data_IF_603902272115
#
_entry.id   IF_603902272115
#
_cell.length_a   1.000
_cell.length_b   1.000
_cell.length_c   1.000
_cell.angle_alpha   90.00
_cell.angle_beta   90.00
_cell.angle_gamma   90.00
#
_symmetry.space_group_name_H-M   'P 1'
#
loop_
_entity.id
_entity.type
_entity.pdbx_description
1 polymer ?
#
# COMPACT_ATOMS: atom_id res chain seq x y z
N UNK A 1 64.42 40.03 35.50
CA UNK A 1 64.64 39.26 37.05
C UNK A 1 63.40 39.37 37.56
N UNK A 2 63.23 38.02 37.61
CA UNK A 2 61.71 36.82 38.23
C UNK A 2 61.13 37.57 39.37
N UNK A 3 59.58 37.75 39.30
CA UNK A 3 58.58 37.63 40.28
C UNK A 3 57.56 37.38 39.34
N UNK A 4 57.42 36.19 39.04
CA UNK A 4 56.19 35.10 40.72
C UNK A 4 54.57 35.33 40.70
N UNK A 5 53.26 35.41 39.64
CA UNK A 5 52.44 34.87 40.31
C UNK A 5 51.79 35.26 41.82
N UNK A 6 50.95 34.98 41.83
CA UNK A 6 49.20 35.35 42.53
C UNK A 6 48.13 35.85 41.92
N UNK A 7 47.02 34.99 41.93
CA UNK A 7 46.91 34.04 42.94
C UNK A 7 45.06 34.19 42.07
N UNK A 8 44.24 32.83 42.67
CA UNK A 8 42.78 32.28 42.50
C UNK A 8 41.41 33.19 42.16
N UNK A 9 41.11 32.78 40.88
CA UNK A 9 39.29 32.50 41.19
C UNK A 9 38.84 31.44 40.48
N UNK A 10 38.37 30.63 41.02
CA UNK A 10 37.08 29.67 41.24
C UNK A 10 36.44 30.39 40.11
N UNK A 11 35.99 29.38 39.16
CA UNK A 11 34.14 29.44 38.94
C UNK A 11 33.27 28.67 37.64
N UNK A 12 33.11 27.54 38.13
CA UNK A 12 32.69 25.91 37.59
C UNK A 12 31.59 26.48 36.28
N UNK A 13 31.74 26.44 34.90
CA UNK A 13 30.86 26.71 34.11
C UNK A 13 30.40 25.26 33.37
N UNK A 14 29.32 24.92 33.88
CA UNK A 14 28.75 23.92 33.26
C UNK A 14 29.17 23.49 31.72
N UNK A 15 29.41 21.97 31.55
CA UNK A 15 29.20 21.46 30.20
C UNK A 15 28.03 21.66 30.03
N UNK A 16 27.22 22.66 28.93
CA UNK A 16 26.07 22.55 28.13
C UNK A 16 26.46 21.39 26.87
N UNK A 17 26.06 20.37 26.99
CA UNK A 17 26.46 19.19 26.30
C UNK A 17 25.01 19.47 25.34
N UNK A 18 25.40 20.30 24.04
CA UNK A 18 24.37 20.16 23.12
C UNK A 18 23.60 19.26 22.85
N UNK A 19 22.47 18.66 23.17
CA UNK A 19 22.18 17.28 22.84
C UNK A 19 21.37 17.80 21.63
N UNK A 20 22.28 17.61 20.35
CA UNK A 20 22.05 17.08 19.09
C UNK A 20 20.72 16.36 18.71
N UNK A 21 19.53 16.70 19.23
CA UNK A 21 18.73 16.12 18.52
C UNK A 21 17.62 15.91 17.23
N UNK A 22 18.79 15.61 16.58
CA UNK A 22 18.52 15.19 15.31
C UNK A 22 17.12 14.21 15.16
N UNK A 23 16.25 14.96 15.00
CA UNK A 23 15.21 14.19 14.62
C UNK A 23 15.18 13.56 13.64
N UNK A 24 15.08 12.21 13.34
CA UNK A 24 15.26 11.76 11.90
C UNK A 24 14.08 12.14 11.23
N UNK A 25 14.13 11.98 9.70
CA UNK A 25 12.97 12.10 9.24
C UNK A 25 12.01 10.88 9.35
N UNK A 26 10.92 11.34 9.43
CA UNK A 26 9.65 10.52 9.12
C UNK A 26 10.38 9.54 8.35
N UNK A 27 10.11 8.07 9.28
CA UNK A 27 9.98 7.11 8.00
C UNK A 27 8.94 6.84 6.94
N UNK A 28 9.32 6.79 5.77
CA UNK A 28 8.59 6.86 4.61
C UNK A 28 8.28 5.17 4.02
N UNK A 29 7.16 4.87 3.36
CA UNK A 29 7.30 3.64 2.86
C UNK A 29 6.75 3.59 1.41
N UNK A 30 6.88 2.86 0.71
CA UNK A 30 6.57 2.91 -0.77
C UNK A 30 5.42 1.55 -1.13
N UNK A 31 4.34 2.34 -1.46
CA UNK A 31 3.27 1.36 -1.49
C UNK A 31 2.78 1.68 -2.68
N UNK A 32 2.35 0.51 -3.99
CA UNK A 32 1.62 0.52 -5.23
C UNK A 32 0.33 -0.44 -4.64
N UNK A 33 -0.54 0.68 -5.37
CA UNK A 33 -1.99 0.54 -5.15
C UNK A 33 -2.35 0.46 -7.21
N UNK A 34 -3.06 -0.56 -7.38
CA UNK A 34 -3.56 -0.96 -8.80
C UNK A 34 -5.18 -1.00 -8.90
N UNK A 35 -6.34 -1.18 -7.56
CA UNK A 35 -7.26 -1.29 -7.46
C UNK A 35 -8.44 -0.08 -7.14
N UNK A 36 -9.35 -0.53 -5.86
CA UNK A 36 -9.86 1.10 -5.86
C UNK A 36 -9.45 2.01 -5.23
N UNK A 37 -7.75 2.37 -4.61
CA UNK A 37 -7.47 3.40 -3.93
C UNK A 37 -6.87 4.30 -4.97
N UNK A 38 -6.70 3.78 -6.66
CA UNK A 38 -6.18 4.84 -7.70
C UNK A 38 -7.09 6.12 -7.56
N UNK A 39 -6.26 7.15 -8.24
CA UNK A 39 -6.89 8.47 -8.60
C UNK A 39 -7.91 8.34 -9.48
N UNK A 40 -9.02 8.53 -8.74
CA UNK A 40 -10.48 8.23 -9.33
C UNK A 40 -11.40 7.33 -9.33
N UNK A 41 -10.69 6.53 -8.82
CA UNK A 41 -11.87 5.44 -8.06
C UNK A 41 -12.32 5.22 -6.63
N UNK A 42 -13.07 4.56 -6.66
CA UNK A 42 -14.20 4.82 -5.47
C UNK A 42 -13.66 4.86 -4.16
N UNK A 43 -12.05 3.99 -3.67
CA UNK A 43 -11.61 4.14 -2.82
C UNK A 43 -10.61 5.42 -2.62
N UNK A 44 -10.47 6.03 -3.44
CA UNK A 44 -9.31 7.12 -3.90
C UNK A 44 -9.26 8.27 -2.38
N UNK A 45 -10.66 8.75 -1.55
CA UNK A 45 -10.57 9.45 -0.79
C UNK A 45 -10.34 8.88 0.59
N UNK A 46 -9.40 7.75 0.53
CA UNK A 46 -8.81 7.15 1.67
C UNK A 46 -7.55 7.87 2.06
N UNK A 47 -7.10 7.64 0.50
CA UNK A 47 -5.26 8.14 0.01
C UNK A 47 -5.26 9.63 0.64
N UNK A 48 -6.43 10.46 0.01
CA UNK A 48 -6.16 11.71 0.47
C UNK A 48 -6.65 12.26 1.95
N UNK A 49 -6.77 12.19 3.09
CA UNK A 49 -7.77 11.84 4.06
C UNK A 49 -5.98 12.09 5.16
N UNK A 50 -5.79 12.98 5.39
CA UNK A 50 -4.87 13.25 6.58
C UNK A 50 -5.55 13.06 7.72
N UNK A 51 -6.56 12.64 8.06
CA UNK A 51 -6.82 11.64 8.98
C UNK A 51 -6.42 10.11 9.59
N UNK A 52 -5.88 9.76 8.20
CA UNK A 52 -5.59 8.31 8.25
C UNK A 52 -4.07 8.22 8.15
N UNK A 53 -3.33 9.27 7.87
CA UNK A 53 -2.14 9.52 7.40
C UNK A 53 -1.49 10.28 6.31
N UNK A 54 -0.61 10.67 5.85
CA UNK A 54 0.14 11.14 4.65
C UNK A 54 0.26 10.10 3.47
N UNK A 55 -0.01 10.61 2.28
CA UNK A 55 0.26 9.68 0.95
C UNK A 55 0.04 10.62 0.22
N UNK A 56 1.39 10.89 -0.67
CA UNK A 56 1.65 11.40 -1.51
C UNK A 56 1.97 10.33 -2.81
N UNK A 57 1.55 10.90 -3.95
CA UNK A 57 1.55 10.16 -5.09
C UNK A 57 3.21 10.95 -5.86
N UNK A 58 3.86 9.63 -6.45
CA UNK A 58 4.90 9.61 -6.90
C UNK A 58 4.74 9.53 -8.45
N UNK A 59 4.18 9.12 -8.62
CA UNK A 59 3.81 8.56 -10.49
C UNK A 59 2.95 7.70 -10.60
N UNK A 60 2.95 7.14 -12.01
CA UNK A 60 2.25 5.63 -12.48
C UNK A 60 3.28 4.49 -12.71
N UNK A 61 2.99 3.39 -12.53
CA UNK A 61 3.80 2.53 -12.65
C UNK A 61 3.22 1.19 -13.05
N UNK A 62 3.65 -0.14 -13.33
CA UNK A 62 3.41 -1.44 -13.48
C UNK A 62 4.31 -2.13 -12.78
N UNK A 63 3.81 -3.60 -12.59
CA UNK A 63 4.68 -4.64 -11.66
C UNK A 63 5.30 -5.03 -12.65
N UNK A 64 6.45 -5.76 -12.57
CA UNK A 64 7.45 -5.76 -13.23
C UNK A 64 7.45 -7.92 -13.27
N UNK A 65 6.76 -8.00 -12.34
CA UNK A 65 6.33 -9.21 -12.60
C UNK A 65 4.65 -9.41 -13.28
N UNK A 66 4.39 -10.29 -13.88
CA UNK A 66 3.16 -10.70 -14.30
C UNK A 66 2.13 -11.47 -13.10
N UNK A 67 1.22 -11.01 -12.85
CA UNK A 67 -0.30 -11.33 -11.81
C UNK A 67 -1.48 -11.65 -12.41
N UNK A 68 -1.93 -12.30 -12.04
CA UNK A 68 -3.43 -12.29 -12.23
C UNK A 68 -4.27 -11.14 -11.53
N UNK A 69 -4.56 -9.76 -12.12
CA UNK A 69 -5.84 -9.19 -11.32
C UNK A 69 -6.99 -9.17 -11.97
N UNK A 70 -7.95 -9.58 -11.41
CA UNK A 70 -9.64 -10.15 -11.68
C UNK A 70 -10.58 -9.52 -10.80
N UNK A 71 -11.80 -9.53 -11.37
CA UNK A 71 -12.89 -8.53 -10.84
C UNK A 71 -13.81 -9.76 -9.70
N UNK A 72 -13.57 -9.75 -8.58
CA UNK A 72 -14.56 -11.33 -7.96
C UNK A 72 -16.00 -10.52 -7.28
N UNK A 73 -16.72 -11.50 -6.62
CA UNK A 73 -17.32 -11.60 -5.32
C UNK A 73 -18.47 -11.07 -5.67
N UNK A 74 -19.55 -10.97 -5.63
CA UNK A 74 -21.11 -9.79 -5.48
C UNK A 74 -20.68 -8.56 -5.42
N UNK A 75 -19.46 -8.33 -5.04
CA UNK A 75 -19.45 -6.55 -5.01
C UNK A 75 -18.11 -5.65 -5.32
N UNK A 76 -17.59 -7.10 -6.98
CA UNK A 76 -16.96 -6.53 -7.82
C UNK A 76 -15.39 -5.97 -7.36
N UNK A 77 -15.54 -7.00 -6.69
CA UNK A 77 -13.97 -6.13 -5.59
C UNK A 77 -12.87 -6.69 -6.84
N UNK A 78 -11.73 -5.61 -7.17
CA UNK A 78 -10.64 -5.93 -7.34
C UNK A 78 -9.59 -6.73 -6.86
N UNK A 79 -9.32 -7.51 -6.92
CA UNK A 79 -8.35 -9.16 -6.35
C UNK A 79 -7.04 -9.13 -7.20
N UNK A 80 -5.85 -8.96 -6.58
CA UNK A 80 -4.28 -9.42 -7.17
C UNK A 80 -4.29 -10.67 -7.05
N UNK A 81 -4.12 -11.82 -7.39
CA UNK A 81 -3.83 -13.13 -6.73
C UNK A 81 -2.37 -13.56 -7.18
N UNK A 82 -1.87 -13.62 -6.11
CA UNK A 82 -0.23 -14.32 -5.41
C UNK A 82 -0.19 -15.96 -6.60
N UNK A 83 0.07 -15.31 -8.09
CA UNK A 83 -0.09 -16.76 -9.49
C UNK A 83 1.16 -16.18 -10.24
N UNK A 84 2.28 -15.55 -10.00
CA UNK A 84 3.29 -15.41 -10.60
C UNK A 84 3.51 -16.23 -12.21
N UNK A 85 3.58 -14.88 -12.94
CA UNK A 85 4.29 -15.27 -14.60
C UNK A 85 2.48 -15.43 -15.44
N UNK A 86 1.07 -15.38 -14.42
CA UNK A 86 0.14 -15.70 -15.33
C UNK A 86 -0.50 -13.96 -14.98
N UNK A 87 -1.73 -13.68 -16.02
CA UNK A 87 -1.87 -12.31 -16.43
C UNK A 87 -0.90 -11.24 -16.84
N UNK A 88 -1.23 -10.06 -16.21
CA UNK A 88 -0.25 -8.87 -17.44
C UNK A 88 0.42 -8.30 -16.46
N UNK A 89 1.09 -7.36 -16.52
CA UNK A 89 2.28 -6.45 -15.56
C UNK A 89 1.13 -5.33 -15.25
N UNK A 90 0.42 -5.45 -14.11
CA UNK A 90 -0.85 -4.84 -13.58
C UNK A 90 -0.44 -3.46 -13.37
N UNK A 91 -0.94 -2.47 -13.84
CA UNK A 91 -1.06 -0.53 -13.62
C UNK A 91 -1.43 -0.94 -12.68
N UNK A 92 -0.99 0.44 -11.97
CA UNK A 92 -1.05 1.14 -10.84
C UNK A 92 -0.39 2.50 -10.84
N UNK A 93 -0.80 3.01 -9.49
CA UNK A 93 0.15 4.02 -8.71
C UNK A 93 1.14 3.90 -7.21
N UNK A 94 2.08 4.74 -7.42
CA UNK A 94 3.22 4.47 -6.47
C UNK A 94 3.09 6.30 -5.85
N UNK A 95 3.03 5.35 -4.35
CA UNK A 95 2.56 6.34 -3.22
C UNK A 95 3.90 6.36 -2.56
N UNK A 96 4.25 7.62 -1.43
CA UNK A 96 4.87 7.31 -0.37
C UNK A 96 3.86 7.92 0.09
N UNK A 97 4.08 7.07 1.40
CA UNK A 97 3.27 6.91 3.13
C UNK A 97 3.99 7.23 4.23
N UNK A 98 3.56 7.63 4.91
CA UNK A 98 3.87 7.53 6.51
C UNK A 98 3.39 6.16 6.94
N UNK A 99 4.41 5.95 8.17
CA UNK A 99 3.32 4.99 9.10
C UNK A 99 2.30 4.61 9.50
N UNK A 100 1.91 5.77 9.69
CA UNK A 100 0.39 6.16 9.93
C UNK A 100 -0.63 5.95 8.82
N UNK A 101 -0.35 5.94 7.57
CA UNK A 101 -1.05 5.82 6.37
C UNK A 101 -0.79 4.23 6.35
N UNK A 102 0.48 3.96 6.23
CA UNK A 102 0.90 2.42 5.78
C UNK A 102 -0.33 1.08 7.21
N UNK A 103 -0.32 1.65 8.64
CA UNK A 103 -1.16 0.97 8.94
C UNK A 103 -2.88 0.92 9.04
N UNK A 104 -3.25 2.10 8.58
CA UNK A 104 -4.48 2.41 8.17
C UNK A 104 -4.91 1.67 7.01
N UNK A 105 -3.94 1.35 6.15
CA UNK A 105 -4.28 0.51 5.06
C UNK A 105 -4.09 -0.76 4.97
N UNK A 106 -3.67 -1.37 5.94
CA UNK A 106 -3.58 -2.95 6.75
C UNK A 106 -4.53 -3.22 7.25
N UNK A 107 -4.80 -2.29 7.92
CA UNK A 107 -6.61 -2.57 8.67
C UNK A 107 -7.84 -2.04 7.60
N UNK A 108 -7.62 -1.67 6.53
CA UNK A 108 -8.34 -1.19 5.77
C UNK A 108 -8.35 -2.19 4.40
N UNK A 109 -7.34 -2.97 3.97
CA UNK A 109 -7.55 -3.81 3.04
C UNK A 109 -7.43 -5.52 4.31
N UNK A 110 -7.80 -5.41 5.32
CA UNK A 110 -7.65 -6.18 6.93
C UNK A 110 -6.66 -7.51 6.39
N UNK A 111 -5.38 -6.92 6.41
CA UNK A 111 -4.43 -7.24 6.19
C UNK A 111 -4.02 -7.67 7.64
N UNK A 112 -3.81 -9.12 8.38
CA UNK A 112 -3.15 -10.11 7.38
C UNK A 112 -4.12 -11.47 7.00
N UNK A 113 -5.57 -10.70 6.86
CA UNK A 113 -6.38 -11.87 7.18
C UNK A 113 -6.81 -12.20 5.98
N UNK A 114 -6.90 -10.82 5.23
CA UNK A 114 -7.68 -10.91 3.71
C UNK A 114 -6.45 -10.86 2.46
N UNK A 115 -6.21 -9.34 2.81
CA UNK A 115 -5.04 -9.82 2.15
C UNK A 115 -3.71 -9.46 2.69
N UNK A 116 -2.52 -10.12 2.02
CA UNK A 116 -0.91 -10.00 2.42
C UNK A 116 -0.68 -8.99 1.53
N UNK A 117 -0.31 -8.16 2.45
CA UNK A 117 1.18 -6.92 2.19
C UNK A 117 2.35 -7.74 1.97
N UNK A 118 3.08 -7.35 0.84
CA UNK A 118 4.07 -8.17 -0.02
C UNK A 118 4.99 -7.38 -0.81
N UNK A 119 6.20 -7.35 -0.47
CA UNK A 119 7.00 -5.86 -1.34
C UNK A 119 7.11 -7.06 -3.24
N UNK A 120 7.29 -6.41 -3.75
CA UNK A 120 6.84 -6.14 -4.92
C UNK A 120 8.10 -5.29 -6.17
N UNK A 121 8.42 -5.67 -6.89
CA UNK A 121 9.41 -4.54 -7.76
C UNK A 121 8.21 -3.97 -9.18
N UNK A 122 8.03 -2.27 -9.27
CA UNK A 122 7.52 -1.82 -9.88
C UNK A 122 8.60 -1.01 -10.71
N UNK A 123 7.97 -0.76 -11.85
CA UNK A 123 8.13 0.35 -12.97
C UNK A 123 7.66 0.94 -13.61
N UNK A 124 7.54 2.31 -13.64
CA UNK A 124 6.91 3.37 -14.14
C UNK A 124 7.82 4.92 -14.49
N UNK A 125 6.79 5.73 -14.77
CA UNK A 125 7.29 7.04 -14.60
C UNK A 125 6.53 8.08 -13.39
N UNK A 126 7.82 9.16 -12.76
CA UNK A 126 7.14 9.77 -11.63
C UNK A 126 6.20 11.41 -12.58
N UNK A 127 5.76 11.96 -11.99
CA UNK A 127 5.02 12.69 -12.06
C UNK A 127 5.64 13.69 -12.64
N UNK A 128 7.15 14.08 -12.91
CA UNK A 128 7.92 15.07 -14.14
C UNK A 128 8.31 13.75 -15.35
N UNK A 129 7.99 13.02 -15.42
CA UNK A 129 8.25 12.16 -16.48
C UNK A 129 9.71 11.11 -16.50
N UNK A 130 10.06 11.03 -15.16
CA UNK A 130 11.14 10.52 -15.44
C UNK A 130 11.16 8.75 -15.33
N UNK A 131 11.75 8.39 -15.52
CA UNK A 131 11.43 6.65 -15.29
C UNK A 131 12.06 6.27 -13.57
N UNK A 132 11.09 5.86 -13.34
CA UNK A 132 11.51 5.01 -11.74
C UNK A 132 11.31 3.79 -12.07
N UNK A 133 11.68 2.98 -10.73
CA UNK A 133 12.00 1.38 -10.77
C UNK A 133 12.13 1.67 -8.88
N UNK A 134 10.84 0.98 -8.17
CA UNK A 134 10.99 0.53 -6.79
C UNK A 134 10.87 -0.31 -6.66
N UNK A 135 10.98 -0.63 -5.25
CA UNK A 135 10.25 -1.80 -4.47
C UNK A 135 8.84 -0.91 -3.59
N UNK A 136 8.09 -1.83 -3.40
CA UNK A 136 6.72 -1.17 -3.07
C UNK A 136 5.92 -1.98 -2.64
N UNK A 137 4.99 -1.77 -0.75
CA UNK A 137 4.36 -2.61 -0.61
C UNK A 137 2.99 -2.60 -1.33
N UNK A 138 2.14 -4.21 -2.00
CA UNK A 138 1.55 -4.32 -2.91
C UNK A 138 0.70 -5.47 -1.64
N UNK A 139 -0.38 -5.37 -1.65
CA UNK A 139 -1.97 -5.97 -1.29
C UNK A 139 -2.34 -6.98 -2.27
N UNK A 140 -2.12 -8.51 -2.09
CA UNK A 140 -1.79 -9.53 -2.91
C UNK A 140 -3.67 -10.55 -1.85
N UNK A 141 -4.26 -11.02 -2.78
CA UNK A 141 -5.78 -11.87 -2.16
C UNK A 141 -5.01 -12.58 -1.22
N UNK A 142 -4.97 -13.45 0.05
CA UNK A 142 -4.31 -14.38 0.84
C UNK A 142 -4.37 -15.57 0.56
N UNK A 143 -5.66 -16.14 0.50
CA UNK A 143 -6.16 -16.98 -0.09
C UNK A 143 -7.25 -17.43 -1.01
N UNK A 144 -7.11 -18.09 -2.04
CA UNK A 144 -8.29 -17.49 -3.08
C UNK A 144 -8.67 -19.20 -4.01
N UNK A 145 -10.00 -19.24 -4.00
CA UNK A 145 -10.81 -20.20 -5.20
C UNK A 145 -9.63 -20.54 -6.47
N UNK A 146 -9.36 -21.65 -6.71
CA UNK A 146 -8.74 -21.92 -8.59
C UNK A 146 -9.94 -20.86 -9.48
N UNK A 147 -11.05 -21.28 -9.33
CA UNK A 147 -12.12 -20.73 -9.94
C UNK A 147 -11.62 -19.20 -10.49
N UNK A 148 -10.72 -18.33 -9.41
CA UNK A 148 -10.65 -16.86 -9.90
C UNK A 148 -9.76 -17.07 -11.27
N UNK A 149 -8.71 -17.92 -11.74
CA UNK A 149 -7.96 -17.69 -12.52
C UNK A 149 -8.59 -18.00 -13.54
N UNK A 150 -9.99 -18.61 -13.68
CA UNK A 150 -11.00 -18.82 -15.34
C UNK A 150 -11.42 -17.00 -15.31
N UNK A 151 -11.41 -16.27 -14.26
CA UNK A 151 -11.68 -15.22 -14.89
C UNK A 151 -10.77 -14.08 -15.77
N UNK A 152 -11.55 -13.28 -16.74
CA UNK A 152 -11.30 -12.23 -16.94
C UNK A 152 -9.72 -11.47 -16.46
N UNK A 153 -8.69 -11.47 -16.77
CA UNK A 153 -7.32 -10.62 -16.40
C UNK A 153 -7.41 -9.22 -16.96
N UNK A 154 -6.80 -8.34 -15.60
CA UNK A 154 -7.10 -6.88 -16.46
C UNK A 154 -5.83 -6.51 -15.89
N UNK A 155 -5.39 -6.13 -17.20
CA UNK A 155 -4.11 -4.78 -16.84
C UNK A 155 -4.22 -3.42 -15.75
N UNK A 156 -5.13 -3.16 -16.05
CA UNK A 156 -5.78 -1.72 -15.44
C UNK A 156 -7.04 -1.76 -14.91
N UNK A 157 -7.23 -1.83 -13.90
CA UNK A 157 -8.62 -1.94 -13.62
C UNK A 157 -9.45 -0.60 -13.47
N UNK A 158 -10.38 -0.55 -13.92
CA UNK A 158 -11.32 0.45 -13.24
C UNK A 158 -12.54 0.36 -13.13
N UNK A 159 -13.56 0.49 -11.85
CA UNK A 159 -14.62 0.34 -11.14
C UNK A 159 -16.04 0.55 -12.78
N UNK A 160 -15.57 1.43 -13.69
CA UNK A 160 -16.10 2.52 -14.86
C UNK A 160 -15.88 1.53 -15.85
N UNK A 161 -15.07 0.56 -16.30
CA UNK A 161 -14.36 0.01 -16.97
C UNK A 161 -15.58 -0.61 -18.05
N UNK A 162 -15.23 -0.63 -19.33
CA UNK A 162 -15.90 -1.46 -20.40
C UNK A 162 -16.14 -2.62 -19.89
N UNK A 163 -15.81 -3.69 -18.98
CA UNK A 163 -16.72 -4.75 -18.18
C UNK A 163 -18.01 -4.42 -17.32
N UNK A 164 -18.12 -3.37 -17.19
CA UNK A 164 -19.60 -3.36 -17.04
C UNK A 164 -20.04 -3.94 -15.55
N UNK A 165 -18.84 -4.12 -14.86
CA UNK A 165 -18.84 -4.36 -13.29
C UNK A 165 -18.18 -3.43 -12.12
N UNK A 166 -19.10 -2.50 -12.14
CA UNK A 166 -18.95 -1.60 -11.49
C UNK A 166 -18.97 -1.94 -9.57
N UNK A 167 -17.80 -1.64 -8.99
CA UNK A 167 -17.51 -1.68 -7.62
C UNK A 167 -18.41 -1.23 -6.67
N UNK A 168 -19.12 -2.29 -6.51
CA UNK A 168 -20.55 -2.21 -4.89
C UNK A 168 -19.68 -1.31 -3.70
N UNK A 169 -19.96 -0.19 -3.31
CA UNK A 169 -19.36 0.59 -2.18
C UNK A 169 -19.50 0.24 -0.86
N UNK A 170 -18.22 0.19 0.00
CA UNK A 170 -18.62 -0.67 1.14
C UNK A 170 -19.76 -0.09 2.29
N UNK A 171 -20.29 0.70 1.96
CA UNK A 171 -21.18 1.32 3.08
C UNK A 171 -22.79 0.44 2.77
N UNK A 172 -22.23 0.38 1.47
CA UNK A 172 -23.70 -0.48 0.81
C UNK A 172 -23.85 -1.99 1.20
N UNK A 173 -23.10 -2.31 1.04
CA UNK A 173 -22.23 -4.31 1.84
C UNK A 173 -22.85 -4.63 3.22
N UNK A 174 -22.47 -3.31 3.69
CA UNK A 174 -22.92 -3.97 5.01
C UNK A 174 -24.14 -4.05 5.67
N UNK A 175 -25.32 -3.14 4.30
CA UNK A 175 -26.55 -3.53 4.91
C UNK A 175 -26.83 -4.82 4.32
N UNK A 176 -26.40 -5.36 3.22
CA UNK A 176 -26.91 -6.67 1.79
C UNK A 176 -26.00 -7.99 2.08
N UNK A 177 -24.79 -7.96 3.32
CA UNK A 177 -23.32 -8.77 4.09
C UNK A 177 -23.27 -8.62 4.86
N UNK A 178 -24.09 -8.40 6.03
CA UNK A 178 -23.74 -7.67 7.37
C UNK A 178 -22.37 -8.58 7.71
N UNK A 179 -22.31 -10.01 7.52
CA UNK A 179 -21.65 -11.09 7.88
C UNK A 179 -20.00 -11.34 6.98
N UNK A 180 -19.73 -10.06 6.08
CA UNK A 180 -19.15 -10.45 4.89
C UNK A 180 -18.80 -11.78 4.29
N UNK A 181 -19.97 -12.28 4.00
CA UNK A 181 -19.64 -13.72 3.67
C UNK A 181 -19.36 -13.17 1.84
N UNK A 182 -19.18 -12.22 1.60
CA UNK A 182 -19.19 -12.21 -0.09
C UNK A 182 -17.62 -12.64 -0.28
N UNK A 183 -16.58 -12.70 1.00
CA UNK A 183 -15.17 -13.07 1.14
C UNK A 183 -15.06 -14.37 0.96
N UNK A 184 -16.33 -15.26 1.75
CA UNK A 184 -15.88 -16.63 0.69
C UNK A 184 -16.60 -17.08 0.00
N UNK A 185 -16.69 -16.00 -1.38
CA UNK A 185 -16.96 -16.34 -2.49
C UNK A 185 -15.86 -16.50 -3.70
N UNK A 186 -14.57 -15.91 -2.51
CA UNK A 186 -13.17 -15.76 -3.16
C UNK A 186 -12.35 -16.35 -2.60
N UNK A 187 -12.41 -16.74 -0.96
CA UNK A 187 -11.44 -17.47 -0.91
C UNK A 187 -11.67 -18.40 -0.06
N UNK A 188 -10.77 -19.77 -0.27
CA UNK A 188 -10.39 -20.94 -0.40
C UNK A 188 -10.51 -21.05 1.24
N UNK A 189 -11.75 -21.99 1.41
CA UNK A 189 -11.97 -22.36 3.08
C UNK A 189 -11.06 -23.37 3.73
N UNK A 190 -10.44 -24.59 2.51
CA UNK A 190 -9.55 -25.27 2.88
C UNK A 190 -8.18 -25.13 3.24
N UNK A 191 -7.91 -24.94 4.81
CA UNK A 191 -6.07 -25.02 4.76
C UNK A 191 -5.53 -26.22 4.40
N UNK A 192 -5.16 -26.05 2.52
CA UNK A 192 -4.65 -26.87 1.85
C UNK A 192 -4.19 -26.53 0.91
N UNK A 193 -2.86 -26.72 0.87
CA UNK A 193 -2.18 -25.51 -0.26
C UNK A 193 -2.53 -25.82 -1.79
N UNK A 194 -2.07 -24.24 -2.16
CA UNK A 194 -1.53 -25.13 -4.14
C UNK A 194 -0.19 -25.21 -3.90
N UNK A 195 0.27 -26.74 -4.36
CA UNK A 195 1.17 -27.28 -4.82
C UNK A 195 1.36 -27.26 -6.06
#
# INVERSE_FOLDING_TARGET
MRVVTNSHCLHCWRHIARMSSTLAAPQQYCVFVYGTLKTGEPNYGVMRSQENGHAELIGRGKTVKRWPLVIGSSFNIPYLLPCEGRGHNVSGEIYSVDEKMLHFLDEFEGHPQYYLRTEEEVQGVDLSGNSIRRTAWIYFLKSYKEELLSKPYFEDYSSKGDHGLEYVERYLRKLKDPKSAHREEVQCTTYGGCT
#
